data_IF_363155012952
#
_entry.id   IF_363155012952
#
_cell.length_a   1.000
_cell.length_b   1.000
_cell.length_c   1.000
_cell.angle_alpha   90.00
_cell.angle_beta   90.00
_cell.angle_gamma   90.00
#
_symmetry.space_group_name_H-M   'P 1'
#
loop_
_entity.id
_entity.type
_entity.pdbx_description
1 polymer ?
#
# COMPACT_ATOMS: atom_id res chain seq x y z
N UNK A 1 -10.19 21.66 6.79
CA UNK A 1 -9.78 20.45 5.40
C UNK A 1 -8.45 21.25 5.02
N UNK A 2 -7.18 20.60 4.85
CA UNK A 2 -6.47 21.39 4.13
C UNK A 2 -5.92 20.61 2.93
N UNK A 3 -5.32 21.05 1.76
CA UNK A 3 -5.19 20.21 0.63
C UNK A 3 -3.64 20.01 0.46
N UNK A 4 -3.30 18.85 0.74
CA UNK A 4 -1.97 18.43 0.82
C UNK A 4 -1.89 17.31 0.00
N UNK A 5 -0.32 16.97 -0.76
CA UNK A 5 0.05 16.48 -1.37
C UNK A 5 0.42 14.73 -0.45
N UNK A 6 0.12 13.26 -0.52
CA UNK A 6 0.34 12.21 0.30
C UNK A 6 1.65 12.46 0.61
N UNK A 7 2.80 12.70 0.14
CA UNK A 7 4.13 13.07 0.73
C UNK A 7 4.06 13.93 1.77
N UNK A 8 2.99 14.82 1.66
CA UNK A 8 3.51 16.60 3.05
C UNK A 8 2.37 15.57 3.75
N UNK A 9 1.54 14.32 3.55
CA UNK A 9 0.07 13.95 4.97
C UNK A 9 1.30 13.12 5.51
N UNK A 10 2.27 12.21 4.75
CA UNK A 10 2.87 11.17 5.67
C UNK A 10 4.08 11.96 6.37
N UNK A 11 4.60 12.85 6.26
CA UNK A 11 5.86 13.48 6.74
C UNK A 11 4.61 14.32 8.05
N UNK A 12 3.74 14.89 7.87
CA UNK A 12 2.51 15.52 8.66
C UNK A 12 1.79 14.86 9.93
N UNK A 13 1.86 13.27 9.39
CA UNK A 13 1.47 12.39 10.17
C UNK A 13 2.17 11.83 11.24
N UNK A 14 3.72 11.55 10.67
CA UNK A 14 4.74 10.98 11.03
C UNK A 14 5.11 12.32 12.46
N UNK A 15 5.02 13.17 11.81
CA UNK A 15 5.34 14.51 13.25
C UNK A 15 4.66 14.54 14.26
N UNK A 16 3.37 14.17 13.75
CA UNK A 16 2.10 14.36 14.74
C UNK A 16 2.36 13.07 15.99
N UNK A 17 2.47 12.20 15.49
CA UNK A 17 2.72 10.90 16.42
C UNK A 17 4.23 10.87 17.00
N UNK A 18 5.11 11.41 16.35
CA UNK A 18 6.59 11.94 17.18
C UNK A 18 6.12 12.99 17.91
N UNK A 19 5.57 13.39 18.37
CA UNK A 19 4.63 14.54 19.32
C UNK A 19 3.98 14.01 20.00
N UNK A 20 3.28 13.72 19.37
CA UNK A 20 2.67 12.71 20.63
C UNK A 20 3.09 11.44 21.66
N UNK A 21 4.15 10.41 20.89
CA UNK A 21 4.69 9.75 21.68
C UNK A 21 6.18 9.80 21.55
N UNK A 22 7.04 9.74 22.80
CA UNK A 22 8.31 9.57 22.88
C UNK A 22 9.06 8.79 22.20
N UNK A 23 7.88 7.56 22.52
CA UNK A 23 9.02 6.22 21.79
C UNK A 23 8.67 5.90 20.29
N UNK A 24 8.33 6.51 19.45
CA UNK A 24 7.94 6.31 17.96
C UNK A 24 9.34 7.13 17.61
N UNK A 25 10.13 6.24 16.71
CA UNK A 25 11.48 6.54 16.11
C UNK A 25 11.51 6.12 14.93
N UNK A 26 11.95 6.89 14.07
CA UNK A 26 12.41 6.36 12.65
C UNK A 26 13.85 6.42 12.09
N UNK A 27 13.92 5.16 11.14
CA UNK A 27 15.06 4.93 10.98
C UNK A 27 15.15 4.63 9.10
N UNK A 28 16.12 4.38 8.45
CA UNK A 28 15.68 4.03 7.13
C UNK A 28 17.09 4.63 6.63
N UNK A 29 17.76 4.47 5.29
CA UNK A 29 18.41 4.81 4.27
C UNK A 29 18.03 6.24 3.83
N UNK A 30 19.19 6.77 4.17
CA UNK A 30 18.77 8.66 3.43
C UNK A 30 17.67 9.08 4.03
N UNK A 31 17.18 8.84 5.05
CA UNK A 31 15.86 9.34 5.75
C UNK A 31 16.07 11.03 6.29
N UNK A 32 17.49 11.10 6.62
CA UNK A 32 17.54 12.81 6.61
C UNK A 32 18.00 13.42 5.32
N UNK A 33 19.14 12.92 4.35
CA UNK A 33 19.25 13.34 3.22
C UNK A 33 19.93 13.96 2.87
N UNK A 34 20.83 14.48 3.75
CA UNK A 34 22.09 14.89 3.37
C UNK A 34 22.95 14.96 4.91
N UNK A 35 23.02 13.97 5.87
CA UNK A 35 23.88 13.87 6.75
C UNK A 35 25.39 13.85 6.19
N UNK A 36 26.36 14.71 6.38
CA UNK A 36 27.74 14.61 6.16
C UNK A 36 27.92 15.54 4.62
N UNK A 37 26.65 16.21 4.11
CA UNK A 37 26.83 16.25 2.61
C UNK A 37 27.34 18.30 2.66
N UNK A 38 27.55 19.08 1.51
CA UNK A 38 27.45 20.17 2.22
C UNK A 38 26.13 21.23 2.31
N UNK A 39 24.89 20.58 1.57
CA UNK A 39 23.75 21.11 1.69
C UNK A 39 23.60 21.20 3.44
N UNK A 40 24.21 20.52 3.83
CA UNK A 40 23.28 20.23 5.75
C UNK A 40 22.67 19.00 5.97
N UNK A 41 22.48 18.47 6.84
CA UNK A 41 22.21 17.56 7.03
C UNK A 41 20.49 17.01 6.63
N UNK A 42 20.07 17.68 6.02
CA UNK A 42 18.63 17.61 5.48
C UNK A 42 18.47 18.06 4.11
N UNK A 43 19.51 18.33 3.09
CA UNK A 43 19.43 18.93 1.98
C UNK A 43 18.78 18.41 1.23
N UNK A 44 17.65 17.20 1.07
CA UNK A 44 16.80 16.56 0.55
C UNK A 44 15.60 16.08 1.34
N UNK A 45 15.61 15.99 2.59
CA UNK A 45 14.33 15.28 3.33
C UNK A 45 13.99 13.95 3.12
N UNK A 46 14.73 13.31 2.88
CA UNK A 46 14.71 11.89 2.31
C UNK A 46 14.69 11.66 1.09
N UNK A 47 14.69 10.70 0.34
CA UNK A 47 14.65 10.64 -1.67
C UNK A 47 13.49 10.79 -2.49
N UNK A 48 12.58 10.60 -1.17
CA UNK A 48 10.97 10.65 -1.68
C UNK A 48 10.04 12.23 -0.77
N UNK A 49 11.33 12.77 -0.15
CA UNK A 49 10.52 13.86 0.40
C UNK A 49 9.61 13.90 1.60
N UNK A 50 9.54 12.20 2.19
CA UNK A 50 8.49 11.82 3.01
C UNK A 50 9.42 12.07 4.83
N UNK A 51 10.72 12.75 4.80
CA UNK A 51 10.86 12.79 6.30
C UNK A 51 11.74 14.34 6.56
N UNK A 52 11.01 15.00 5.77
CA UNK A 52 11.76 16.34 5.73
C UNK A 52 11.19 17.23 6.65
N UNK A 53 12.57 17.43 7.14
CA UNK A 53 12.09 18.49 8.33
C UNK A 53 11.70 17.92 9.92
N UNK A 54 11.94 16.14 9.61
CA UNK A 54 11.66 15.42 11.03
C UNK A 54 13.47 15.66 11.79
N UNK A 55 14.14 15.41 10.83
CA UNK A 55 15.42 15.32 11.99
C UNK A 55 15.73 16.76 12.44
N UNK A 56 15.42 17.50 12.01
CA UNK A 56 15.70 18.95 12.37
C UNK A 56 14.94 19.39 13.43
N UNK A 57 13.60 18.94 14.01
CA UNK A 57 12.69 18.77 14.90
C UNK A 57 13.34 17.94 16.28
N UNK A 58 13.13 16.27 15.68
CA UNK A 58 13.64 15.58 16.59
C UNK A 58 15.20 14.86 16.51
N UNK A 59 15.95 14.72 16.11
CA UNK A 59 17.33 15.18 16.62
C UNK A 59 17.91 13.89 16.20
N UNK A 60 18.72 13.33 16.25
CA UNK A 60 19.41 12.07 16.00
C UNK A 60 19.50 10.85 16.72
N UNK A 61 18.85 11.07 18.12
CA UNK A 61 18.23 10.04 18.61
C UNK A 61 16.96 9.17 18.25
N UNK A 62 15.88 10.02 17.27
CA UNK A 62 14.96 9.74 16.74
C UNK A 62 14.58 9.45 15.41
N UNK A 63 15.77 10.29 14.52
CA UNK A 63 15.64 10.18 12.78
C UNK A 63 16.88 9.78 12.93
N UNK A 64 17.24 8.35 12.64
CA UNK A 64 18.54 7.58 11.82
C UNK A 64 18.64 7.42 11.23
N UNK A 65 19.94 7.84 9.95
CA UNK A 65 20.50 7.20 9.06
C UNK A 65 20.94 6.25 9.07
N UNK A 66 20.75 5.05 8.63
CA UNK A 66 21.46 3.74 8.86
C UNK A 66 22.38 3.44 7.76
N UNK A 67 23.12 2.68 7.15
CA UNK A 67 24.13 1.87 6.84
C UNK A 67 23.10 1.40 5.60
N UNK A 68 23.69 1.18 4.14
CA UNK A 68 23.00 0.32 3.07
C UNK A 68 23.19 -1.32 3.37
N UNK A 69 21.91 -1.37 4.48
CA UNK A 69 21.60 -2.88 4.78
C UNK A 69 20.03 -3.13 5.42
N UNK A 70 19.68 -3.64 4.54
CA UNK A 70 18.02 -3.26 4.96
C UNK A 70 17.54 -4.69 5.58
N UNK A 71 18.62 -5.74 6.02
CA UNK A 71 18.53 -6.55 7.19
C UNK A 71 18.59 -5.81 8.61
N UNK A 72 19.72 -5.24 8.74
CA UNK A 72 19.85 -3.86 9.91
C UNK A 72 19.24 -2.90 10.48
N UNK A 73 18.05 -2.42 9.16
CA UNK A 73 17.59 -1.59 9.37
C UNK A 73 15.63 -2.41 9.68
N UNK A 74 15.94 -3.49 9.51
CA UNK A 74 14.72 -4.24 9.69
C UNK A 74 14.54 -4.90 11.07
N UNK A 75 16.21 -5.71 11.62
CA UNK A 75 16.45 -5.74 12.84
C UNK A 75 16.82 -5.27 13.58
N UNK A 76 16.95 -4.38 13.51
CA UNK A 76 17.18 -2.80 14.37
C UNK A 76 15.57 -2.55 14.85
N UNK A 77 14.67 -1.99 13.96
CA UNK A 77 13.48 -2.07 14.08
C UNK A 77 12.72 -2.69 14.83
N UNK A 78 12.70 -4.07 14.75
CA UNK A 78 12.54 -5.60 15.21
C UNK A 78 13.08 -5.70 16.82
N UNK A 79 14.38 -5.22 17.23
CA UNK A 79 14.95 -5.20 18.76
C UNK A 79 14.46 -3.79 19.11
N UNK A 80 14.28 -2.73 18.68
CA UNK A 80 13.57 -1.54 19.35
C UNK A 80 12.25 -1.82 19.70
N UNK A 81 11.53 -2.38 19.05
CA UNK A 81 9.88 -2.94 18.87
C UNK A 81 9.67 -3.39 20.37
N UNK A 82 10.75 -4.72 20.38
CA UNK A 82 10.97 -5.63 21.74
C UNK A 82 11.09 -4.88 22.84
N UNK A 83 12.10 -3.54 22.87
CA UNK A 83 12.62 -3.10 24.01
C UNK A 83 11.61 -1.82 24.34
N UNK A 84 10.49 -1.50 23.86
CA UNK A 84 9.51 -0.62 23.97
C UNK A 84 9.45 0.12 23.04
N UNK A 85 10.02 0.64 22.07
CA UNK A 85 10.07 1.75 21.17
C UNK A 85 8.86 0.79 20.13
N UNK A 86 8.73 2.18 19.17
CA UNK A 86 7.78 2.52 18.57
C UNK A 86 8.05 2.58 16.34
N UNK A 87 8.80 1.54 16.26
CA UNK A 87 10.09 2.14 14.97
C UNK A 87 9.09 2.35 13.61
N UNK A 88 9.56 3.19 13.12
CA UNK A 88 9.14 3.09 11.62
C UNK A 88 10.07 2.99 10.97
N UNK A 89 10.59 1.84 10.27
CA UNK A 89 11.43 1.58 9.29
C UNK A 89 11.18 1.71 7.89
N UNK A 90 11.88 2.61 7.15
CA UNK A 90 11.97 2.93 5.66
C UNK A 90 12.62 1.79 5.01
N UNK A 91 12.21 1.29 3.98
CA UNK A 91 13.02 0.42 2.77
C UNK A 91 12.38 1.37 1.76
N UNK A 92 13.87 2.10 1.24
CA UNK A 92 14.00 2.64 -0.13
C UNK A 92 13.11 2.57 -1.22
N UNK A 93 13.01 1.11 -1.31
CA UNK A 93 11.87 0.49 -2.61
C UNK A 93 11.71 -0.95 -2.15
N UNK A 94 10.41 -1.89 -1.59
CA UNK A 94 9.98 -2.86 -1.83
C UNK A 94 10.51 -3.64 -2.21
N UNK A 95 11.21 -3.50 -3.59
CA UNK A 95 12.13 -4.33 -3.88
C UNK A 95 13.51 -4.88 -3.45
N UNK A 96 13.52 -3.96 -2.38
CA UNK A 96 14.69 -4.74 -1.66
C UNK A 96 14.48 -5.75 -0.40
N UNK A 97 13.25 -6.27 -0.48
CA UNK A 97 12.51 -6.74 0.63
C UNK A 97 13.14 -8.38 1.03
N UNK A 98 13.36 -8.49 -0.20
CA UNK A 98 14.69 -9.73 -0.30
C UNK A 98 15.64 -10.16 1.04
N UNK A 99 16.18 -9.08 0.93
CA UNK A 99 17.88 -8.87 1.67
C UNK A 99 17.31 -8.84 3.37
N UNK A 100 15.77 -8.02 3.33
CA UNK A 100 15.36 -8.62 5.11
C UNK A 100 14.50 -9.14 5.12
N UNK A 101 14.38 -10.56 4.36
CA UNK A 101 13.08 -11.12 4.66
C UNK A 101 12.84 -12.05 5.82
N UNK A 102 13.91 -12.61 6.16
CA UNK A 102 14.49 -13.09 7.82
C UNK A 102 13.53 -12.56 8.51
N UNK A 103 14.17 -11.00 8.88
CA UNK A 103 13.15 -10.40 10.01
C UNK A 103 11.94 -10.30 10.19
N UNK A 104 11.32 -9.93 9.04
CA UNK A 104 10.19 -9.57 8.70
C UNK A 104 9.14 -11.23 8.42
N UNK A 105 9.69 -11.76 7.90
CA UNK A 105 9.09 -13.35 7.65
C UNK A 105 9.05 -14.30 9.17
N UNK A 106 10.17 -14.31 9.71
CA UNK A 106 10.91 -15.54 10.88
C UNK A 106 10.30 -14.61 11.76
N UNK A 107 11.02 -13.63 11.79
CA UNK A 107 11.26 -13.02 13.36
C UNK A 107 9.37 -11.94 13.39
N UNK A 108 9.97 -10.84 13.20
CA UNK A 108 8.43 -9.55 13.28
C UNK A 108 7.20 -10.73 13.34
N UNK A 109 6.45 -10.76 12.20
CA UNK A 109 5.34 -11.44 12.20
C UNK A 109 5.23 -12.38 13.31
N UNK A 110 6.03 -13.71 13.98
CA UNK A 110 6.01 -14.26 14.31
C UNK A 110 5.79 -14.16 15.79
N UNK A 111 6.54 -13.16 16.88
CA UNK A 111 6.86 -12.82 17.98
C UNK A 111 5.78 -12.94 18.70
N UNK A 112 4.48 -12.18 18.48
CA UNK A 112 3.65 -12.13 18.87
C UNK A 112 2.80 -13.75 19.62
N UNK A 113 2.92 -14.37 18.18
CA UNK A 113 2.49 -15.70 18.48
C UNK A 113 3.39 -16.41 19.10
N UNK A 114 4.84 -16.36 19.04
CA UNK A 114 5.56 -17.28 19.93
C UNK A 114 5.24 -17.47 21.33
N UNK A 115 5.47 -16.13 21.12
CA UNK A 115 5.81 -15.53 22.59
C UNK A 115 4.58 -15.58 23.51
N UNK A 116 3.12 -16.19 22.90
CA UNK A 116 2.00 -16.34 24.03
C UNK A 116 1.29 -15.08 24.36
N UNK A 117 1.17 -14.12 23.35
CA UNK A 117 0.81 -12.82 23.34
C UNK A 117 1.77 -12.06 24.76
N UNK A 118 2.62 -12.50 24.93
CA UNK A 118 3.32 -11.87 26.33
C UNK A 118 3.99 -10.62 25.83
N UNK A 119 4.87 -10.32 24.04
CA UNK A 119 5.31 -9.85 23.75
C UNK A 119 4.43 -9.34 22.53
N UNK A 120 4.61 -7.54 22.41
CA UNK A 120 4.18 -7.11 21.18
C UNK A 120 5.50 -6.68 20.03
N UNK A 121 4.86 -6.30 19.02
CA UNK A 121 6.03 -6.35 17.58
C UNK A 121 5.67 -4.54 17.49
N UNK A 122 5.16 -3.63 17.92
CA UNK A 122 4.91 -2.26 17.40
C UNK A 122 5.95 -1.71 16.43
N UNK A 123 5.80 -2.28 15.24
CA UNK A 123 6.92 -1.77 14.20
C UNK A 123 6.10 -1.67 12.64
N UNK A 124 6.02 -0.08 11.82
CA UNK A 124 5.54 -0.26 10.83
C UNK A 124 6.88 0.39 9.63
N UNK A 125 6.89 -1.08 9.11
CA UNK A 125 8.08 -0.84 7.79
C UNK A 125 7.12 -0.39 6.79
N UNK A 126 7.71 0.79 6.34
CA UNK A 126 6.90 1.54 4.86
C UNK A 126 7.89 1.28 3.70
N UNK A 127 7.47 0.66 3.11
CA UNK A 127 7.71 0.29 1.39
C UNK A 127 7.30 1.04 0.31
N UNK A 128 8.07 1.60 -0.50
CA UNK A 128 7.72 2.27 -1.80
C UNK A 128 7.82 1.34 -2.77
N UNK A 129 6.89 1.07 -3.68
CA UNK A 129 6.22 0.07 -4.62
C UNK A 129 6.00 1.12 -5.83
N UNK A 130 6.02 0.14 -6.90
CA UNK A 130 4.98 0.20 -7.98
C UNK A 130 5.94 0.95 -8.69
N UNK A 131 5.35 0.13 -10.25
CA UNK A 131 5.71 0.86 -11.73
C UNK A 131 5.67 2.31 -11.99
N UNK A 132 5.45 2.83 -13.51
CA UNK A 132 5.34 4.10 -14.00
C UNK A 132 6.01 5.32 -14.27
N UNK A 133 7.36 4.84 -13.33
CA UNK A 133 8.42 5.79 -13.71
C UNK A 133 9.84 5.46 -14.77
N UNK A 134 9.60 4.25 -15.54
CA UNK A 134 10.40 3.90 -15.78
C UNK A 134 12.00 3.59 -15.39
N UNK A 135 11.76 2.86 -14.09
CA UNK A 135 12.55 2.44 -13.22
C UNK A 135 13.18 1.22 -12.95
N UNK A 136 12.63 0.59 -14.19
CA UNK A 136 12.98 -0.71 -14.83
C UNK A 136 12.80 -1.88 -13.97
N UNK A 137 13.05 -3.28 -13.63
CA UNK A 137 12.61 -4.10 -12.48
C UNK A 137 12.96 -4.62 -11.08
N UNK A 138 14.25 -3.25 -11.06
CA UNK A 138 15.06 -3.73 -9.74
C UNK A 138 14.84 -2.42 -8.94
N UNK A 139 13.43 -1.86 -9.24
CA UNK A 139 12.49 -0.12 -8.49
C UNK A 139 11.59 -0.09 -8.85
N UNK A 140 10.51 -1.31 -8.91
CA UNK A 140 9.14 -0.83 -9.66
C UNK A 140 8.42 -2.09 -9.22
N UNK A 141 8.70 -3.29 -8.72
CA UNK A 141 7.81 -4.11 -8.90
C UNK A 141 7.11 -4.31 -7.46
N UNK A 142 5.66 -4.51 -7.20
CA UNK A 142 4.80 -4.95 -6.70
C UNK A 142 4.75 -6.21 -6.37
N UNK A 143 5.11 -5.77 -4.71
CA UNK A 143 5.72 -7.00 -3.92
C UNK A 143 4.66 -7.75 -3.08
N UNK A 144 3.51 -6.72 -2.55
CA UNK A 144 2.82 -6.43 -1.17
C UNK A 144 1.99 -7.93 -1.29
N UNK A 145 1.62 -8.72 -2.45
CA UNK A 145 1.28 -10.15 -2.62
C UNK A 145 1.84 -11.42 -1.90
N UNK A 146 3.34 -11.40 -1.97
CA UNK A 146 4.23 -12.02 -0.93
C UNK A 146 4.02 -11.90 0.44
N UNK A 147 3.89 -10.42 0.70
CA UNK A 147 3.86 -10.03 2.08
C UNK A 147 2.39 -10.78 2.46
N UNK A 148 1.40 -10.56 1.73
CA UNK A 148 -0.10 -10.37 2.54
C UNK A 148 0.18 -12.27 2.62
N UNK A 149 0.61 -12.84 1.92
CA UNK A 149 0.40 -14.68 2.19
C UNK A 149 1.05 -14.32 3.28
N UNK A 150 1.81 -14.07 4.12
CA UNK A 150 2.55 -14.22 5.59
C UNK A 150 1.61 -13.66 6.90
N UNK A 151 1.28 -14.78 7.63
CA UNK A 151 0.18 -14.50 8.90
C UNK A 151 0.71 -13.52 9.60
N UNK A 152 0.48 -12.66 10.35
CA UNK A 152 1.09 -11.97 11.31
C UNK A 152 1.92 -11.03 11.22
N UNK A 153 1.15 -10.14 10.28
CA UNK A 153 1.53 -9.00 9.50
C UNK A 153 0.48 -8.54 8.83
N UNK A 154 -0.12 -7.36 8.99
CA UNK A 154 -0.90 -6.23 8.12
C UNK A 154 -0.40 -5.82 7.42
N UNK A 155 -1.04 -5.68 5.91
CA UNK A 155 -0.78 -5.05 4.83
C UNK A 155 -1.66 -4.03 4.20
N UNK A 156 -0.96 -2.91 4.03
CA UNK A 156 -1.93 -1.45 3.91
C UNK A 156 -1.24 -0.81 3.09
N UNK A 157 -2.36 -0.22 2.04
CA UNK A 157 -1.55 0.64 0.79
C UNK A 157 -2.81 1.81 0.21
N UNK A 158 -2.45 2.50 0.81
CA UNK A 158 -3.12 3.81 0.83
C UNK A 158 -3.21 4.28 -0.55
N UNK A 159 -4.43 5.55 -0.50
CA UNK A 159 -4.92 5.52 -2.22
C UNK A 159 -5.12 7.28 -2.15
N UNK A 160 -5.42 8.09 -1.02
CA UNK A 160 -5.75 9.20 -0.91
C UNK A 160 -5.06 10.06 0.11
N UNK A 161 -4.57 11.31 0.10
CA UNK A 161 -4.21 11.80 1.44
C UNK A 161 -5.00 11.85 2.44
N UNK A 162 -6.57 11.61 2.59
CA UNK A 162 -7.35 11.25 3.77
C UNK A 162 -7.10 9.84 3.95
N UNK A 163 -6.82 8.81 3.43
CA UNK A 163 -6.51 7.88 3.51
C UNK A 163 -5.45 7.52 3.77
N UNK A 164 -4.13 8.18 3.64
CA UNK A 164 -2.94 7.90 3.94
C UNK A 164 -2.68 8.26 5.35
N UNK A 165 -3.22 9.96 6.04
CA UNK A 165 -3.59 10.23 7.77
C UNK A 165 -4.00 9.21 8.03
N UNK A 166 -5.32 8.73 7.80
CA UNK A 166 -5.89 7.95 8.61
C UNK A 166 -5.22 6.19 9.01
N UNK A 167 -4.76 6.17 7.77
CA UNK A 167 -4.13 4.60 7.77
C UNK A 167 -2.94 4.44 8.28
N UNK A 168 -2.05 5.89 8.18
CA UNK A 168 -0.40 5.69 8.95
C UNK A 168 -0.88 5.92 10.32
N UNK A 169 -1.69 6.68 10.90
CA UNK A 169 -1.44 6.92 12.02
C UNK A 169 -2.57 5.87 13.05
N UNK A 170 -3.41 4.90 11.88
CA UNK A 170 -3.75 3.32 12.31
C UNK A 170 -2.34 2.63 12.56
N UNK A 171 -1.73 2.93 11.60
CA UNK A 171 -0.43 2.03 11.75
C UNK A 171 0.92 1.98 13.06
N UNK A 172 1.29 3.60 13.01
CA UNK A 172 2.08 3.78 13.97
C UNK A 172 1.29 3.68 15.63
N UNK A 173 0.19 3.57 15.56
CA UNK A 173 -0.74 2.98 17.04
C UNK A 173 -1.02 1.59 17.55
N UNK A 174 -0.20 0.71 16.28
CA UNK A 174 -0.69 -0.45 16.13
C UNK A 174 0.26 -1.42 16.59
N UNK A 175 -0.20 -1.97 17.86
CA UNK A 175 0.79 -3.20 18.54
C UNK A 175 1.31 -4.56 17.94
N UNK A 176 0.95 -4.62 16.71
CA UNK A 176 1.81 -5.42 15.60
C UNK A 176 2.11 -5.22 14.57
N UNK A 177 3.13 -5.59 13.55
CA UNK A 177 3.89 -5.25 12.63
C UNK A 177 2.76 -4.64 11.57
N UNK A 178 3.00 -3.51 10.75
CA UNK A 178 2.28 -2.78 9.59
C UNK A 178 3.27 -2.72 8.43
N UNK A 179 2.95 -3.57 7.58
CA UNK A 179 3.48 -3.14 6.29
C UNK A 179 2.79 -2.28 5.20
N UNK A 180 3.38 -0.63 5.53
CA UNK A 180 2.98 0.07 4.77
C UNK A 180 2.93 0.59 3.19
N UNK A 181 2.49 0.09 2.41
CA UNK A 181 2.67 0.31 0.69
C UNK A 181 2.69 1.21 0.87
N UNK A 182 3.87 2.33 -0.38
CA UNK A 182 3.50 3.28 -0.55
C UNK A 182 3.52 3.51 -2.53
N UNK A 183 2.43 3.93 -2.81
CA UNK A 183 2.98 3.82 -4.35
C UNK A 183 3.53 4.83 -5.02
N UNK A 184 5.29 4.90 -5.58
CA UNK A 184 5.42 6.11 -5.81
C UNK A 184 4.80 7.25 -6.19
N UNK A 185 4.05 6.29 -7.72
CA UNK A 185 3.57 7.81 -8.51
C UNK A 185 2.29 8.44 -7.70
N UNK A 186 1.77 8.22 -6.77
CA UNK A 186 0.53 8.35 -5.83
C UNK A 186 1.32 9.64 -4.92
N UNK A 187 2.60 10.19 -4.76
CA UNK A 187 3.03 10.78 -3.72
C UNK A 187 2.60 12.35 -4.30
N UNK A 188 2.79 12.55 -5.46
CA UNK A 188 2.06 14.12 -5.53
C UNK A 188 0.45 14.05 -5.96
N UNK A 189 0.01 13.10 -5.37
CA UNK A 189 -1.79 13.05 -5.56
C UNK A 189 -2.11 14.10 -4.34
N UNK A 190 -2.67 15.57 -4.88
CA UNK A 190 -3.38 16.04 -4.00
C UNK A 190 -4.59 16.02 -3.48
N UNK A 191 -5.28 16.33 -2.13
CA UNK A 191 -6.73 16.05 -2.21
C UNK A 191 -7.18 16.73 -0.59
N UNK A 192 -7.95 16.47 0.04
CA UNK A 192 -8.79 17.14 1.15
C UNK A 192 -8.01 15.85 1.96
N UNK A 193 -7.62 16.44 3.17
CA UNK A 193 -7.25 15.87 4.45
C UNK A 193 -8.28 16.47 5.81
N UNK A 194 -9.14 15.73 6.21
CA UNK A 194 -10.08 15.78 7.25
C UNK A 194 -8.69 16.31 8.29
N UNK A 195 -9.56 17.36 9.23
CA UNK A 195 -8.89 18.24 10.37
C UNK A 195 -8.76 16.86 11.53
N UNK A 196 -8.40 17.58 12.42
CA UNK A 196 -8.28 16.83 13.56
C UNK A 196 -7.50 15.51 13.48
N UNK A 197 -7.19 14.52 14.64
CA UNK A 197 -6.76 13.16 15.16
C UNK A 197 -8.09 11.90 14.77
N UNK A 198 -7.57 11.21 13.55
CA UNK A 198 -8.45 10.62 13.21
C UNK A 198 -7.17 9.17 12.94
N UNK A 199 -8.04 8.34 12.44
CA UNK A 199 -7.41 6.37 12.53
C UNK A 199 -8.57 5.84 11.24
N UNK A 200 -8.13 5.27 10.09
CA UNK A 200 -8.88 4.28 9.21
C UNK A 200 -8.83 2.94 10.10
N UNK A 201 -9.72 2.10 10.22
CA UNK A 201 -9.39 1.17 10.74
C UNK A 201 -8.97 0.04 9.76
N UNK A 202 -8.13 -0.91 9.96
CA UNK A 202 -7.59 -1.65 8.97
C UNK A 202 -8.53 -2.97 8.58
N UNK A 203 -8.47 -3.55 7.38
CA UNK A 203 -9.82 -4.72 7.18
C UNK A 203 -11.19 -3.43 6.70
N UNK A 204 -11.41 -2.31 6.46
CA UNK A 204 -11.97 -1.56 5.89
C UNK A 204 -12.08 -0.74 4.45
N UNK A 205 -12.68 -1.38 3.24
CA UNK A 205 -12.40 -0.89 2.32
C UNK A 205 -13.31 0.57 1.88
N UNK A 206 -12.88 1.09 0.70
CA UNK A 206 -13.77 2.59 0.19
C UNK A 206 -14.51 1.98 -0.97
N UNK A 207 -16.28 2.16 -0.90
CA UNK A 207 -16.62 2.48 -1.84
C UNK A 207 -16.14 3.76 -2.86
N UNK A 208 -15.45 3.76 -3.77
CA UNK A 208 -15.12 5.47 -4.33
C UNK A 208 -16.25 5.46 -5.21
N UNK A 209 -17.17 4.69 -6.04
CA UNK A 209 -18.36 4.83 -6.70
C UNK A 209 -18.91 3.89 -6.70
N UNK A 210 -20.66 4.08 -6.75
CA UNK A 210 -21.81 3.11 -6.34
C UNK A 210 -22.00 3.00 -8.26
N UNK A 211 -22.18 1.50 -8.45
CA UNK A 211 -22.75 1.24 -9.95
C UNK A 211 -23.26 -0.24 -9.33
N UNK A 212 -24.18 -0.80 -10.47
CA UNK A 212 -24.93 -2.13 -10.65
C UNK A 212 -24.89 -2.89 -11.83
N UNK A 213 -24.02 -2.79 -12.34
CA UNK A 213 -23.23 -3.60 -13.64
C UNK A 213 -22.64 -4.37 -13.34
N UNK A 214 -21.19 -3.97 -12.68
CA UNK A 214 -20.14 -4.75 -12.57
C UNK A 214 -19.56 -4.16 -11.02
N UNK A 215 -18.53 -4.99 -10.76
CA UNK A 215 -18.00 -4.41 -9.12
C UNK A 215 -16.41 -4.70 -9.70
N UNK A 216 -15.78 -3.04 -9.55
CA UNK A 216 -14.25 -3.23 -10.08
C UNK A 216 -13.60 -3.37 -8.63
N UNK A 217 -13.16 -4.63 -8.36
CA UNK A 217 -12.12 -3.99 -7.19
C UNK A 217 -10.52 -3.88 -7.13
N UNK A 218 -10.48 -2.72 -6.83
CA UNK A 218 -8.62 -1.96 -6.83
C UNK A 218 -7.79 -1.84 -5.99
N UNK A 219 -6.70 -1.87 -6.05
CA UNK A 219 -5.78 -1.42 -4.89
C UNK A 219 -4.77 -0.51 -5.51
N UNK A 220 -3.94 0.41 -4.61
CA UNK A 220 -2.56 1.34 -4.58
C UNK A 220 -2.92 2.44 -6.12
N UNK A 221 -2.53 2.40 -6.90
CA UNK A 221 -2.74 3.24 -8.09
C UNK A 221 -4.04 3.07 -9.33
N UNK A 222 -4.22 1.26 -8.74
CA UNK A 222 -4.99 0.96 -9.97
C UNK A 222 -6.71 1.85 -9.76
N UNK A 223 -6.53 2.04 -8.25
CA UNK A 223 -7.79 2.68 -8.03
C UNK A 223 -7.90 4.09 -8.81
N UNK A 224 -7.52 4.55 -9.05
CA UNK A 224 -7.57 5.97 -9.84
C UNK A 224 -7.62 5.66 -11.44
N UNK A 225 -7.20 4.30 -12.01
CA UNK A 225 -7.44 3.76 -13.21
C UNK A 225 -8.54 3.24 -13.46
N UNK A 226 -9.27 2.38 -12.25
CA UNK A 226 -10.69 1.86 -13.04
C UNK A 226 -11.71 3.28 -12.34
N UNK A 227 -11.50 4.26 -11.77
CA UNK A 227 -12.55 5.20 -11.76
C UNK A 227 -12.31 6.12 -13.13
N UNK A 228 -11.66 6.42 -13.48
CA UNK A 228 -11.29 6.71 -15.23
C UNK A 228 -11.57 5.83 -15.95
N UNK A 229 -12.11 4.40 -15.95
CA UNK A 229 -12.60 3.58 -16.81
C UNK A 229 -14.32 3.46 -16.30
N UNK A 230 -14.51 3.87 -15.37
CA UNK A 230 -16.05 3.75 -14.84
C UNK A 230 -17.10 5.14 -15.05
N UNK A 231 -15.82 6.05 -15.43
CA UNK A 231 -16.37 7.76 -15.95
C UNK A 231 -16.63 7.26 -17.98
N UNK A 232 -15.36 6.72 -18.37
CA UNK A 232 -16.01 6.64 -19.77
C UNK A 232 -16.78 5.23 -19.99
N UNK A 233 -17.15 4.32 -19.26
CA UNK A 233 -17.97 3.41 -19.34
C UNK A 233 -19.23 3.76 -18.33
N UNK A 234 -19.71 4.76 -17.73
CA UNK A 234 -21.24 5.98 -17.77
C UNK A 234 -21.58 6.57 -18.76
N UNK A 235 -20.52 6.90 -19.80
CA UNK A 235 -21.55 7.39 -21.29
C UNK A 235 -22.11 6.38 -21.94
N UNK A 236 -21.52 5.15 -21.91
CA UNK A 236 -22.28 4.17 -22.46
C UNK A 236 -23.50 3.46 -21.33
N UNK A 237 -23.68 3.85 -20.24
CA UNK A 237 -24.65 3.69 -19.58
C UNK A 237 -24.39 2.37 -18.67
N UNK A 238 -23.14 2.50 -18.31
CA UNK A 238 -22.40 1.17 -17.70
C UNK A 238 -22.30 1.56 -16.86
N UNK A 239 -23.21 1.16 -15.68
CA UNK A 239 -22.81 1.62 -14.05
C UNK A 239 -21.51 0.82 -13.23
N UNK A 240 -20.55 0.96 -13.27
CA UNK A 240 -19.37 0.27 -12.19
C UNK A 240 -19.69 0.82 -10.36
N UNK A 241 -19.63 -0.48 -10.31
CA UNK A 241 -19.05 -0.54 -8.26
C UNK A 241 -17.79 -0.24 -8.30
N UNK A 242 -16.97 0.75 -7.47
CA UNK A 242 -15.49 0.65 -7.65
C UNK A 242 -15.18 0.63 -6.26
N UNK A 243 -14.26 -0.39 -6.07
CA UNK A 243 -13.94 -0.84 -4.51
C UNK A 243 -12.62 -0.70 -4.31
N UNK A 244 -12.14 0.41 -3.39
CA UNK A 244 -10.57 0.74 -2.68
C UNK A 244 -10.83 -0.66 -1.69
N UNK A 245 -9.84 -1.50 -1.94
CA UNK A 245 -9.29 -2.30 -0.79
C UNK A 245 -8.89 -1.27 0.19
N UNK A 246 -7.58 -0.98 0.45
CA UNK A 246 -7.20 -0.22 1.39
C UNK A 246 -6.07 -1.13 2.09
N UNK A 247 -6.38 -2.87 1.82
CA UNK A 247 -5.36 -3.57 3.09
C UNK A 247 -6.02 -5.14 2.35
N UNK A 248 -4.93 -5.80 2.33
CA UNK A 248 -4.79 -6.80 1.35
C UNK A 248 -4.71 -8.02 2.95
N UNK A 249 -4.20 -7.29 3.90
CA UNK A 249 -4.57 -8.16 5.05
C UNK A 249 -4.90 -7.22 6.48
N UNK A 250 -6.07 -7.45 7.28
CA UNK A 250 -7.03 -8.26 6.92
C UNK A 250 -7.17 -7.32 5.53
N UNK A 251 -8.29 -8.14 4.68
CA UNK A 251 -8.99 -8.25 3.35
C UNK A 251 -10.46 -7.61 4.04
N UNK A 252 -11.19 -6.42 3.11
CA UNK A 252 -12.55 -6.94 3.55
C UNK A 252 -13.25 -7.31 2.83
N UNK A 253 -13.54 -8.71 3.04
CA UNK A 253 -14.08 -9.64 2.21
C UNK A 253 -15.42 -9.37 1.98
N UNK A 254 -16.57 -8.68 2.97
CA UNK A 254 -18.06 -8.52 3.10
C UNK A 254 -18.38 -7.66 2.38
N UNK A 255 -17.23 -5.88 2.38
CA UNK A 255 -17.67 -5.09 0.89
C UNK A 255 -17.37 -5.66 -0.54
N UNK A 256 -17.04 -6.41 -0.43
CA UNK A 256 -16.30 -7.08 -2.13
C UNK A 256 -17.64 -7.97 -1.98
N UNK A 257 -17.99 -9.00 -1.36
CA UNK A 257 -19.47 -9.73 -1.04
C UNK A 257 -20.76 -9.17 -1.64
N UNK A 258 -20.62 -8.21 -0.68
CA UNK A 258 -21.92 -7.37 -0.86
C UNK A 258 -22.11 -6.87 -1.84
N UNK A 259 -21.11 -6.21 -2.79
CA UNK A 259 -21.26 -5.59 -4.11
C UNK A 259 -21.27 -6.77 -5.46
N UNK A 260 -20.22 -7.96 -5.15
CA UNK A 260 -20.50 -8.60 -6.13
C UNK A 260 -21.85 -9.62 -6.27
N UNK A 261 -22.46 -9.34 -5.18
CA UNK A 261 -23.98 -10.22 -4.34
C UNK A 261 -25.20 -9.31 -5.35
N UNK A 262 -24.90 -7.76 -5.75
CA UNK A 262 -25.70 -6.73 -6.11
C UNK A 262 -25.37 -7.16 -7.73
N UNK A 263 -24.25 -6.55 -8.49
CA UNK A 263 -23.79 -6.71 -9.26
C UNK A 263 -23.77 -7.97 -10.50
N UNK A 264 -23.48 -9.07 -9.39
CA UNK A 264 -23.15 -10.30 -10.42
C UNK A 264 -21.86 -10.37 -10.90
N UNK A 265 -20.95 -9.32 -10.41
CA UNK A 265 -20.00 -9.55 -11.74
C UNK A 265 -18.52 -8.46 -10.92
N UNK A 266 -17.34 -9.60 -11.27
CA UNK A 266 -16.33 -9.01 -10.77
C UNK A 266 -15.29 -8.83 -11.76
N UNK A 267 -14.75 -7.80 -11.51
CA UNK A 267 -13.02 -7.66 -11.97
C UNK A 267 -12.37 -6.87 -11.20
N UNK A 268 -11.30 -7.49 -11.15
CA UNK A 268 -10.25 -7.10 -9.98
C UNK A 268 -8.84 -6.48 -10.76
N UNK A 269 -8.01 -5.34 -10.46
CA UNK A 269 -7.29 -4.47 -10.98
C UNK A 269 -6.14 -4.23 -10.32
N UNK A 270 -5.22 -5.18 -10.47
CA UNK A 270 -3.79 -5.26 -9.56
C UNK A 270 -2.81 -5.32 -10.48
N UNK A 271 -1.54 -4.66 -9.69
CA UNK A 271 -0.68 -4.26 -10.08
C UNK A 271 0.49 -4.97 -9.95
N UNK A 272 0.09 -6.29 -9.16
CA UNK A 272 0.96 -6.84 -9.32
C UNK A 272 1.25 -8.33 -9.94
N UNK A 273 2.15 -9.11 -10.38
CA UNK A 273 2.09 -10.10 -11.10
C UNK A 273 1.11 -10.91 -11.59
N UNK A 274 0.37 -11.69 -12.88
CA UNK A 274 -0.70 -12.41 -12.31
C UNK A 274 -0.73 -13.91 -11.72
N UNK A 275 0.61 -14.44 -10.91
CA UNK A 275 0.27 -15.70 -10.36
C UNK A 275 0.37 -15.22 -9.07
N UNK A 276 -0.24 -15.77 -8.33
CA UNK A 276 -0.12 -15.74 -7.04
C UNK A 276 -0.52 -14.28 -6.39
N UNK A 277 -1.19 -13.41 -7.52
CA UNK A 277 -1.63 -12.41 -6.49
C UNK A 277 -2.45 -11.98 -6.19
N UNK A 278 -3.03 -10.90 -5.44
CA UNK A 278 -4.01 -10.26 -4.59
C UNK A 278 -5.69 -10.40 -5.75
N UNK A 279 -5.36 -10.42 -7.16
CA UNK A 279 -6.61 -10.58 -7.51
C UNK A 279 -6.61 -12.13 -7.96
N UNK A 280 -5.79 -12.63 -8.08
CA UNK A 280 -6.01 -14.14 -7.78
C UNK A 280 -6.92 -14.71 -6.55
N UNK A 281 -6.34 -14.41 -5.30
CA UNK A 281 -7.27 -14.85 -4.15
C UNK A 281 -8.31 -14.53 -4.52
N UNK A 282 -8.54 -13.19 -4.59
CA UNK A 282 -9.83 -12.25 -4.69
C UNK A 282 -11.12 -12.83 -5.69
N UNK A 283 -10.78 -13.09 -6.32
CA UNK A 283 -11.23 -13.83 -7.50
C UNK A 283 -11.89 -15.57 -7.33
N UNK A 284 -10.49 -15.93 -6.11
CA UNK A 284 -10.75 -17.65 -5.75
C UNK A 284 -11.78 -17.44 -4.51
N UNK A 285 -11.69 -16.56 -3.33
CA UNK A 285 -12.75 -15.85 -2.28
C UNK A 285 -14.02 -16.03 -2.90
N UNK A 286 -14.38 -15.08 -3.56
CA UNK A 286 -15.54 -14.73 -4.54
C UNK A 286 -16.30 -15.91 -5.68
N UNK A 287 -15.76 -16.70 -5.93
CA UNK A 287 -15.77 -17.89 -6.77
C UNK A 287 -16.18 -19.13 -5.76
N UNK A 288 -16.05 -19.19 -4.56
CA UNK A 288 -15.78 -19.96 -3.53
C UNK A 288 -17.64 -19.37 -2.77
N UNK A 289 -17.44 -17.98 -1.88
CA UNK A 289 -18.12 -17.03 -1.70
C UNK A 289 -19.45 -16.92 -1.85
N UNK A 290 -19.45 -16.41 -2.99
CA UNK A 290 -20.39 -15.69 -3.95
C UNK A 290 -21.04 -16.45 -5.11
N UNK A 291 -20.47 -17.45 -5.14
CA UNK A 291 -20.92 -18.63 -6.78
C UNK A 291 -21.99 -18.15 -7.47
N UNK A 292 -22.94 -18.15 -6.48
CA UNK A 292 -24.40 -18.30 -7.09
C UNK A 292 -24.73 -16.99 -7.42
N UNK A 293 -24.64 -16.01 -6.56
CA UNK A 293 -24.48 -14.65 -7.50
C UNK A 293 -23.78 -14.29 -8.89
N UNK A 294 -22.91 -14.92 -9.29
CA UNK A 294 -21.68 -14.95 -10.18
C UNK A 294 -22.94 -15.21 -11.65
N UNK A 295 -22.76 -13.72 -12.76
CA UNK A 295 -23.64 -14.16 -13.72
C UNK A 295 -22.38 -14.37 -15.11
N UNK A 296 -21.21 -14.22 -14.42
CA UNK A 296 -19.96 -14.24 -15.34
C UNK A 296 -18.92 -14.80 -14.64
N UNK A 297 -17.83 -15.62 -14.88
CA UNK A 297 -16.45 -15.48 -14.13
C UNK A 297 -15.43 -14.24 -14.08
N UNK A 298 -14.97 -14.55 -12.84
CA UNK A 298 -14.59 -12.84 -12.46
C UNK A 298 -12.91 -12.99 -13.44
N UNK A 299 -12.99 -11.57 -13.72
CA UNK A 299 -11.77 -11.49 -14.57
C UNK A 299 -10.68 -10.49 -13.83
N UNK A 300 -9.50 -10.68 -14.29
CA UNK A 300 -8.54 -9.85 -13.72
C UNK A 300 -7.58 -9.04 -14.61
N UNK A 301 -7.14 -7.98 -14.07
CA UNK A 301 -6.29 -6.80 -15.15
C UNK A 301 -5.27 -6.45 -14.04
N UNK A 302 -4.23 -7.37 -14.80
CA UNK A 302 -2.85 -7.42 -14.32
C UNK A 302 -2.20 -7.29 -15.03
N UNK A 303 -0.49 -7.08 -15.04
CA UNK A 303 0.34 -7.12 -16.15
C UNK A 303 0.85 -8.14 -16.18
N UNK A 304 1.53 -8.34 -17.74
CA UNK A 304 2.19 -9.73 -18.04
C UNK A 304 3.02 -10.32 -17.23
N UNK A 305 3.01 -11.82 -16.96
CA UNK A 305 3.94 -12.15 -16.40
C UNK A 305 5.12 -12.19 -16.64
N UNK A 306 5.74 -11.04 -16.30
CA UNK A 306 7.65 -10.49 -16.54
C UNK A 306 8.18 -9.72 -15.64
N UNK A 307 9.52 -9.27 -15.59
CA UNK A 307 10.03 -8.17 -15.20
C UNK A 307 9.44 -7.26 -15.57
N UNK A 308 9.40 -6.13 -14.51
CA UNK A 308 8.72 -4.67 -15.18
C UNK A 308 9.82 -3.76 -16.49
N UNK A 309 9.41 -3.46 -17.59
CA UNK A 309 10.79 -2.90 -18.47
C UNK A 309 11.15 -1.45 -18.29
N UNK A 310 12.28 -1.09 -18.75
CA UNK A 310 12.62 0.07 -18.31
C UNK A 310 11.73 1.34 -19.95
N UNK A 311 11.98 0.36 -21.10
CA UNK A 311 11.15 1.73 -22.20
C UNK A 311 9.98 2.10 -22.01
N UNK A 312 9.58 3.25 -22.28
CA UNK A 312 8.51 3.53 -22.07
C UNK A 312 7.46 3.13 -22.31
N UNK A 313 7.33 3.04 -23.78
CA UNK A 313 6.07 2.36 -24.72
C UNK A 313 5.72 0.97 -24.13
N UNK A 314 7.02 0.30 -23.64
CA UNK A 314 6.75 -1.55 -22.83
C UNK A 314 5.80 -1.36 -21.77
N UNK A 315 6.43 -0.42 -20.59
CA UNK A 315 6.39 0.44 -19.34
C UNK A 315 4.54 0.67 -19.61
N UNK A 316 4.44 1.29 -20.14
CA UNK A 316 2.88 1.29 -20.71
C UNK A 316 2.05 0.70 -21.33
N UNK A 317 2.54 -0.51 -22.11
CA UNK A 317 1.92 -1.87 -22.70
C UNK A 317 1.68 -3.03 -20.88
N UNK A 318 2.66 -2.42 -20.22
CA UNK A 318 3.10 -3.56 -18.85
C UNK A 318 2.22 -3.40 -18.50
N UNK A 319 1.75 -2.06 -17.52
CA UNK A 319 0.61 -1.72 -16.51
C UNK A 319 -0.48 -2.21 -17.04
N UNK A 320 -1.74 -2.07 -16.06
CA UNK A 320 -2.50 -2.17 -16.28
C UNK A 320 -3.52 -0.14 -16.96
N UNK A 321 -4.22 -0.35 -17.40
CA UNK A 321 -4.57 1.08 -17.78
C UNK A 321 -6.26 0.70 -18.02
N UNK A 322 -7.09 2.36 -18.29
CA UNK A 322 -8.30 2.28 -18.41
C UNK A 322 -8.93 1.50 -19.83
N UNK A 323 -8.69 1.48 -20.65
CA UNK A 323 -8.75 0.56 -21.92
C UNK A 323 -8.90 -0.67 -21.45
N UNK A 324 -7.68 -0.95 -20.99
CA UNK A 324 -7.50 -3.03 -20.41
C UNK A 324 -9.16 -2.85 -19.61
N UNK A 325 -9.13 -2.14 -18.38
CA UNK A 325 -10.43 -1.99 -17.38
C UNK A 325 -11.72 -2.00 -18.15
N UNK A 326 -11.96 -1.13 -19.07
CA UNK A 326 -13.12 -1.27 -19.87
C UNK A 326 -13.41 -2.65 -20.66
N UNK A 327 -12.27 -2.89 -21.74
CA UNK A 327 -12.79 -4.26 -22.16
C UNK A 327 -12.82 -5.58 -21.15
N UNK A 328 -12.39 -5.61 -19.92
CA UNK A 328 -12.44 -6.86 -18.98
C UNK A 328 -13.88 -6.42 -18.92
N UNK A 329 -14.38 -4.76 -18.12
CA UNK A 329 -15.89 -5.06 -17.71
C UNK A 329 -16.53 -5.57 -19.19
N UNK A 330 -16.60 -5.34 -20.07
CA UNK A 330 -17.35 -5.50 -21.05
C UNK A 330 -17.30 -7.01 -21.58
N UNK A 331 -16.10 -7.64 -21.21
CA UNK A 331 -16.20 -9.18 -21.26
C UNK A 331 -17.04 -9.90 -20.37
N UNK A 332 -17.02 -9.37 -18.91
CA UNK A 332 -17.78 -10.18 -18.40
C UNK A 332 -19.60 -9.61 -18.50
N UNK A 333 -19.90 -8.39 -19.16
CA UNK A 333 -21.15 -8.30 -19.52
C UNK A 333 -21.56 -9.09 -20.50
N UNK A 334 -20.96 -9.15 -21.76
CA UNK A 334 -21.25 -9.90 -22.39
C UNK A 334 -21.40 -11.78 -22.24
N UNK A 335 -20.62 -11.72 -21.09
CA UNK A 335 -20.49 -13.81 -20.71
C UNK A 335 -21.93 -14.21 -20.98
N UNK A 336 -22.70 -15.50 -21.56
CA UNK A 336 -23.58 -15.90 -21.88
C UNK A 336 -23.81 -17.45 -20.96
#
# INVERSE_FOLDING_TARGET
MAQMMIREVIVDTIRSEMRRDPDVMMLGEDIVGGMGTAGGPEAIGGIWSTSTGLWEEFGSNRIIDTPISESAIIGSAAGAALAGKRPIAELMFADFVGVCMDQIWNQIAKFRYMFGGKSRCPVVIRLIYGAGFNAAPQHSQAVYSMMTSMPGVKVVMPTTPADTKGLLTQAIRDDDPVLFFEHKALYGVKGEVPDGDYTIPFGHARQVRAGEHVTIVAMGMMVGLAERAADLLAKDGIGCDVIDIRTTSPLDEEAILDSVELTGRLVVVDESPPRCSVAADICAMVARRAFAALKAPPEMVTPPHTPVPFARELESAYLPSPPKIMDAVRTVLAYR
#
